data_IF_120015338593
#
_entry.id   IF_120015338593
#
_cell.length_a   1.000
_cell.length_b   1.000
_cell.length_c   1.000
_cell.angle_alpha   90.00
_cell.angle_beta   90.00
_cell.angle_gamma   90.00
#
_symmetry.space_group_name_H-M   'P 1'
#
loop_
_entity.id
_entity.type
_entity.pdbx_description
1 polymer ?
#
# COMPACT_ATOMS: atom_id res chain seq x y z
N UNK A 1 11.31 -40.49 -6.30
CA UNK A 1 10.73 -40.13 -5.45
C UNK A 1 9.73 -38.93 -6.00
N UNK A 2 8.63 -39.77 -6.63
CA UNK A 2 7.49 -38.57 -7.44
C UNK A 2 7.30 -37.32 -6.60
N UNK A 3 7.74 -36.21 -6.84
CA UNK A 3 7.01 -34.65 -6.65
C UNK A 3 5.38 -34.46 -6.70
N UNK A 4 4.51 -34.91 -5.49
CA UNK A 4 3.62 -34.40 -5.93
C UNK A 4 2.99 -32.89 -6.21
N UNK A 5 2.95 -32.92 -7.48
CA UNK A 5 2.53 -31.50 -8.19
C UNK A 5 1.24 -30.75 -7.23
N UNK A 6 1.65 -30.14 -6.08
CA UNK A 6 0.68 -29.20 -5.61
C UNK A 6 0.10 -28.63 -6.58
N UNK A 7 -1.66 -28.81 -6.42
CA UNK A 7 -2.16 -28.22 -7.58
C UNK A 7 -2.99 -26.82 -7.03
N UNK A 8 -1.20 -25.83 -7.51
CA UNK A 8 -1.65 -24.33 -6.86
C UNK A 8 -2.99 -23.78 -7.54
N UNK A 9 -3.33 -24.02 -8.60
CA UNK A 9 -4.18 -23.48 -9.88
C UNK A 9 -5.56 -23.62 -9.43
N UNK A 10 -5.84 -25.31 -8.47
CA UNK A 10 -7.22 -25.44 -8.16
C UNK A 10 -7.58 -24.47 -6.59
N UNK A 11 -6.28 -24.34 -5.65
CA UNK A 11 -5.89 -23.24 -4.66
C UNK A 11 -6.56 -21.62 -5.07
N UNK A 12 -5.54 -21.48 -5.91
CA UNK A 12 -6.19 -19.63 -6.91
C UNK A 12 -7.53 -19.62 -7.41
N UNK A 13 -7.96 -20.32 -7.73
CA UNK A 13 -9.14 -20.48 -8.84
C UNK A 13 -10.56 -20.77 -7.94
N UNK A 14 -10.32 -21.62 -6.39
CA UNK A 14 -10.83 -21.87 -5.14
C UNK A 14 -11.08 -20.33 -4.42
N UNK A 15 -9.71 -19.97 -3.86
CA UNK A 15 -9.92 -18.40 -3.14
C UNK A 15 -11.06 -17.25 -4.23
N UNK A 16 -10.49 -16.85 -5.53
CA UNK A 16 -11.15 -16.18 -6.14
C UNK A 16 -12.34 -16.61 -6.36
N UNK A 17 -12.80 -17.71 -6.59
CA UNK A 17 -14.30 -18.08 -6.53
C UNK A 17 -15.09 -18.00 -5.60
N UNK A 18 -14.28 -18.01 -3.97
CA UNK A 18 -14.75 -17.93 -2.83
C UNK A 18 -15.19 -15.92 -2.81
N UNK A 19 -14.00 -15.58 -3.13
CA UNK A 19 -14.31 -14.36 -3.06
C UNK A 19 -14.91 -13.20 -3.69
N UNK A 20 -15.23 -13.64 -4.77
CA UNK A 20 -16.15 -12.96 -5.88
C UNK A 20 -17.46 -13.84 -5.41
N UNK A 21 -17.95 -14.89 -4.69
CA UNK A 21 -19.11 -15.31 -4.27
C UNK A 21 -19.58 -14.36 -2.74
N UNK A 22 -18.61 -13.82 -2.00
CA UNK A 22 -18.74 -13.23 -0.65
C UNK A 22 -19.09 -11.82 -1.20
N UNK A 23 -18.22 -11.19 -2.28
CA UNK A 23 -18.72 -9.89 -3.08
C UNK A 23 -19.67 -9.74 -3.90
N UNK A 24 -19.99 -10.62 -4.62
CA UNK A 24 -21.42 -11.12 -4.84
C UNK A 24 -22.62 -11.18 -4.07
N UNK A 25 -22.50 -11.68 -2.99
CA UNK A 25 -23.57 -11.50 -1.52
C UNK A 25 -23.53 -10.19 -1.32
N UNK A 26 -22.53 -9.75 -0.84
CA UNK A 26 -22.62 -8.31 -0.35
C UNK A 26 -23.46 -7.39 -1.02
N UNK A 27 -22.95 -7.53 -2.18
CA UNK A 27 -24.25 -6.50 -3.51
C UNK A 27 -25.63 -6.86 -3.65
N UNK A 28 -25.87 -8.07 -3.52
CA UNK A 28 -27.05 -8.87 -4.06
C UNK A 28 -27.82 -8.65 -2.18
N UNK A 29 -27.25 -8.35 -1.31
CA UNK A 29 -27.77 -8.99 0.14
C UNK A 29 -28.97 -7.59 0.24
N UNK A 30 -28.97 -6.65 -0.05
CA UNK A 30 -30.04 -5.02 -0.26
C UNK A 30 -31.21 -5.75 -0.56
N UNK A 31 -31.51 -5.89 -1.91
CA UNK A 31 -32.42 -6.69 -2.90
C UNK A 31 -33.09 -7.90 -2.20
N UNK A 32 -32.43 -8.75 -1.71
CA UNK A 32 -32.66 -10.35 -1.26
C UNK A 32 -33.38 -9.87 0.19
N UNK A 33 -32.86 -9.13 0.82
CA UNK A 33 -33.74 -9.09 1.99
C UNK A 33 -34.80 -7.93 2.41
N UNK A 34 -34.74 -6.89 1.34
CA UNK A 34 -36.28 -6.22 1.03
C UNK A 34 -37.30 -7.12 0.10
N UNK A 35 -37.14 -8.70 -0.17
CA UNK A 35 -37.92 -8.99 -0.85
C UNK A 35 -38.23 -10.19 0.64
N UNK A 36 -37.76 -10.55 1.27
CA UNK A 36 -38.04 -11.83 2.22
C UNK A 36 -38.61 -11.14 3.86
N UNK A 37 -37.92 -9.99 4.31
CA UNK A 37 -38.08 -9.55 5.75
C UNK A 37 -39.30 -8.38 5.82
N UNK A 38 -40.21 -8.45 6.77
CA UNK A 38 -41.01 -7.25 6.50
C UNK A 38 -39.71 -6.22 7.18
N UNK A 39 -40.64 -4.55 7.04
CA UNK A 39 -39.43 -3.35 7.35
C UNK A 39 -39.26 -3.61 8.55
N UNK A 40 -39.65 -4.11 9.52
CA UNK A 40 -39.07 -3.94 11.29
C UNK A 40 -38.24 -4.58 11.78
N UNK A 41 -37.66 -5.98 10.75
CA UNK A 41 -36.90 -6.86 10.67
C UNK A 41 -35.44 -6.18 9.81
N UNK A 42 -35.63 -5.12 9.03
CA UNK A 42 -35.05 -5.13 8.34
C UNK A 42 -33.24 -3.99 8.65
N UNK A 43 -33.84 -2.95 10.01
CA UNK A 43 -32.91 -2.21 10.34
C UNK A 43 -32.49 -2.80 11.64
N UNK A 44 -32.05 -3.95 12.15
CA UNK A 44 -31.77 -5.25 13.01
C UNK A 44 -30.16 -4.43 12.13
N UNK A 45 -29.44 -5.01 13.61
CA UNK A 45 -28.01 -4.35 13.48
C UNK A 45 -27.11 -5.34 13.15
N UNK A 46 -28.05 -6.60 13.05
CA UNK A 46 -27.72 -8.16 12.65
C UNK A 46 -27.20 -8.34 11.47
N UNK A 47 -28.78 -8.18 10.37
CA UNK A 47 -28.80 -7.68 9.14
C UNK A 47 -28.08 -7.16 8.49
N UNK A 48 -28.03 -5.90 9.04
CA UNK A 48 -27.07 -4.53 8.57
C UNK A 48 -25.73 -4.89 8.25
N UNK A 49 -25.02 -5.95 9.41
CA UNK A 49 -23.77 -6.53 9.92
C UNK A 49 -23.23 -7.74 8.73
N UNK A 50 -24.50 -8.52 8.10
CA UNK A 50 -24.05 -9.65 6.93
C UNK A 50 -23.31 -8.25 6.02
N UNK A 51 -23.94 -8.02 5.11
CA UNK A 51 -23.15 -7.17 3.78
C UNK A 51 -21.73 -6.39 4.64
N UNK A 52 -21.73 -6.12 5.32
CA UNK A 52 -19.89 -5.81 5.66
C UNK A 52 -20.01 -6.83 5.85
N UNK A 53 -19.87 -8.08 6.58
CA UNK A 53 -18.81 -9.29 6.89
C UNK A 53 -18.26 -9.80 5.84
N UNK A 54 -19.10 -9.18 4.72
CA UNK A 54 -19.38 -10.45 3.46
C UNK A 54 -18.20 -9.46 2.50
N UNK A 55 -18.09 -8.22 2.48
CA UNK A 55 -17.27 -7.29 1.89
C UNK A 55 -15.94 -7.24 2.70
N UNK A 56 -15.72 -7.21 3.95
CA UNK A 56 -14.88 -7.61 4.28
C UNK A 56 -13.87 -9.01 4.40
N UNK A 57 -14.83 -10.46 4.31
CA UNK A 57 -14.42 -11.89 3.79
C UNK A 57 -13.54 -11.56 2.18
N UNK A 58 -14.58 -10.87 1.50
CA UNK A 58 -14.20 -10.80 -0.21
C UNK A 58 -12.75 -9.88 0.10
N UNK A 59 -12.73 -9.29 0.24
CA UNK A 59 -11.01 -8.16 0.59
C UNK A 59 -10.03 -9.44 1.42
N UNK A 60 -10.28 -10.00 2.03
CA UNK A 60 -9.29 -10.92 2.98
C UNK A 60 -9.09 -11.84 2.48
N UNK A 61 -9.64 -11.98 1.08
CA UNK A 61 -9.57 -13.10 0.42
C UNK A 61 -9.14 -13.15 -0.81
N UNK A 62 -9.34 -11.99 -1.26
CA UNK A 62 -7.89 -11.45 -2.53
C UNK A 62 -7.17 -10.99 -1.99
N UNK A 63 -7.13 -10.68 -0.68
CA UNK A 63 -5.49 -10.55 -0.15
C UNK A 63 -4.80 -11.48 0.01
N UNK A 64 -5.04 -12.64 0.50
CA UNK A 64 -4.65 -14.11 0.64
C UNK A 64 -4.47 -14.41 -0.81
N UNK A 65 -5.14 -14.11 -1.77
CA UNK A 65 -4.84 -14.56 -3.21
C UNK A 65 -4.01 -13.46 -3.95
N UNK A 66 -3.61 -12.17 -3.76
CA UNK A 66 -2.57 -11.58 -3.61
C UNK A 66 -1.32 -12.14 -3.52
N UNK A 67 -1.27 -12.61 -2.07
CA UNK A 67 -0.09 -13.19 -1.44
C UNK A 67 0.03 -14.03 -2.40
N UNK A 68 -0.15 -15.20 -2.41
CA UNK A 68 -0.37 -16.79 -3.11
C UNK A 68 -0.06 -16.38 -4.60
N UNK A 69 -0.38 -15.35 -5.10
CA UNK A 69 -0.37 -15.21 -6.95
C UNK A 69 1.35 -14.60 -6.62
N UNK A 70 1.37 -13.67 -6.22
CA UNK A 70 3.19 -13.43 -5.97
C UNK A 70 3.85 -13.24 -5.59
N UNK A 71 3.91 -14.24 -4.50
CA UNK A 71 4.66 -15.44 -3.87
C UNK A 71 4.77 -16.99 -5.19
N UNK A 72 4.27 -17.05 -5.91
CA UNK A 72 4.04 -17.59 -6.81
C UNK A 72 4.83 -17.35 -8.05
N UNK A 73 4.42 -16.20 -8.67
CA UNK A 73 5.29 -15.49 -9.80
C UNK A 73 6.94 -15.00 -9.04
N UNK A 74 7.19 -14.81 -7.36
CA UNK A 74 8.62 -14.40 -6.99
C UNK A 74 9.24 -15.27 -7.20
N UNK A 75 8.42 -16.76 -7.06
CA UNK A 75 9.69 -17.48 -6.31
C UNK A 75 10.77 -18.05 -6.67
N UNK A 76 11.88 -17.96 -5.37
CA UNK A 76 13.42 -17.87 -5.81
C UNK A 76 13.81 -17.40 -6.83
N UNK A 77 13.24 -16.36 -7.14
CA UNK A 77 13.55 -15.53 -7.89
C UNK A 77 14.23 -14.42 -7.47
N UNK A 78 13.85 -13.79 -6.12
CA UNK A 78 14.67 -12.44 -6.01
C UNK A 78 15.74 -13.12 -5.17
N UNK A 79 17.20 -12.11 -4.91
CA UNK A 79 18.29 -12.26 -4.26
C UNK A 79 17.91 -11.60 -2.84
N UNK A 80 18.73 -12.65 -2.02
CA UNK A 80 18.56 -12.21 -0.68
C UNK A 80 19.29 -10.69 -0.04
N UNK A 81 19.49 -10.41 -1.30
CA UNK A 81 20.35 -8.86 -1.19
C UNK A 81 19.50 -8.26 -1.40
N UNK A 82 18.65 -8.27 -2.14
CA UNK A 82 17.35 -6.91 -2.66
C UNK A 82 15.87 -7.53 -1.96
N UNK A 83 16.05 -8.81 -1.44
CA UNK A 83 15.34 -9.26 -0.43
C UNK A 83 14.89 -8.44 0.48
N UNK A 84 16.18 -8.44 1.30
CA UNK A 84 16.31 -7.55 2.84
C UNK A 84 16.26 -6.19 2.58
N UNK A 85 16.61 -5.62 1.42
CA UNK A 85 16.74 -4.08 1.29
C UNK A 85 15.37 -4.20 1.56
N UNK A 86 14.75 -4.17 0.83
CA UNK A 86 13.12 -4.40 0.63
C UNK A 86 12.48 -4.60 1.90
N UNK A 87 12.68 -5.72 2.37
CA UNK A 87 12.38 -5.98 3.80
C UNK A 87 12.54 -5.03 4.93
N UNK A 88 13.94 -4.22 4.90
CA UNK A 88 14.57 -3.55 5.76
C UNK A 88 13.50 -1.74 5.86
N UNK A 89 13.09 -1.54 4.26
CA UNK A 89 12.61 -0.33 3.96
C UNK A 89 11.09 -0.58 4.28
N UNK A 90 10.88 -1.59 4.43
CA UNK A 90 8.90 -2.17 4.61
C UNK A 90 9.30 -1.67 6.46
N UNK A 91 10.08 -2.55 6.64
CA UNK A 91 10.14 -2.63 8.32
C UNK A 91 10.10 -0.61 8.80
N UNK A 92 11.14 -0.33 8.34
CA UNK A 92 11.90 1.11 8.27
C UNK A 92 10.22 2.33 8.12
N UNK A 93 9.20 1.68 7.20
CA UNK A 93 7.67 2.36 7.42
C UNK A 93 7.03 2.06 8.03
N UNK A 94 7.19 0.72 8.93
CA UNK A 94 6.15 0.23 10.25
C UNK A 94 6.66 1.27 11.44
N UNK A 95 7.88 1.29 11.27
CA UNK A 95 8.29 2.43 12.60
C UNK A 95 8.24 3.59 12.80
N UNK A 96 8.34 4.37 11.38
CA UNK A 96 7.82 5.36 10.91
C UNK A 96 6.40 6.01 11.06
N UNK A 97 5.32 5.09 10.72
CA UNK A 97 4.22 5.13 11.11
C UNK A 97 3.80 4.83 12.32
N UNK A 98 4.32 4.37 13.12
CA UNK A 98 4.18 3.96 14.38
C UNK A 98 4.58 5.26 15.25
N UNK A 99 5.68 5.50 14.74
CA UNK A 99 6.52 7.00 15.56
C UNK A 99 5.63 8.06 15.06
N UNK A 100 4.73 7.96 13.76
CA UNK A 100 4.00 9.40 13.18
C UNK A 100 2.65 9.48 14.44
N UNK A 101 2.00 8.16 14.47
CA UNK A 101 0.42 7.83 15.20
C UNK A 101 1.40 8.73 16.52
N UNK A 102 2.11 8.66 17.40
CA UNK A 102 2.23 8.57 18.81
C UNK A 102 2.65 9.90 18.91
N UNK A 103 2.85 11.18 18.06
CA UNK A 103 3.18 12.51 18.17
C UNK A 103 2.12 13.60 18.48
N UNK A 104 2.18 13.67 19.95
CA UNK A 104 1.40 14.56 20.61
C UNK A 104 0.83 15.96 20.44
N UNK A 105 1.72 16.69 19.20
CA UNK A 105 1.57 18.13 18.96
C UNK A 105 1.25 17.94 17.75
N UNK A 106 1.01 17.33 16.67
CA UNK A 106 0.77 17.63 15.10
C UNK A 106 -0.21 16.49 15.06
N UNK A 107 -1.75 16.69 14.17
CA UNK A 107 -2.54 15.70 13.96
C UNK A 107 -2.02 15.63 12.41
N UNK A 108 -1.32 16.12 11.71
CA UNK A 108 -0.99 15.76 10.33
C UNK A 108 -0.26 14.83 10.04
N UNK A 109 0.92 14.10 10.61
CA UNK A 109 1.41 13.03 10.60
C UNK A 109 0.50 12.02 11.54
N UNK A 110 -0.50 12.28 12.44
CA UNK A 110 -1.10 11.38 12.58
C UNK A 110 -2.00 10.51 11.86
N UNK A 111 -3.05 11.69 10.74
CA UNK A 111 -3.66 11.66 9.71
C UNK A 111 -2.97 10.31 8.95
N UNK A 112 -1.78 10.48 8.31
CA UNK A 112 -1.05 9.84 7.27
C UNK A 112 -0.51 8.53 7.89
N UNK A 113 0.02 8.62 9.08
CA UNK A 113 0.68 7.63 9.98
C UNK A 113 0.27 6.32 9.86
N UNK A 114 -1.38 6.43 10.17
CA UNK A 114 -1.93 5.32 10.25
C UNK A 114 -2.11 4.46 8.56
N UNK A 115 -2.28 5.31 7.84
CA UNK A 115 -2.54 4.89 6.38
C UNK A 115 -1.12 4.33 6.14
N UNK A 116 0.07 4.71 6.19
CA UNK A 116 1.35 4.36 6.04
C UNK A 116 1.71 3.28 6.96
N UNK A 117 1.46 2.95 8.06
CA UNK A 117 1.56 1.86 9.32
C UNK A 117 0.67 0.48 8.61
N UNK A 118 -0.40 0.95 8.04
CA UNK A 118 -1.46 -0.38 7.33
C UNK A 118 -0.67 -0.74 6.27
N UNK A 119 0.00 0.35 4.95
CA UNK A 119 -0.35 0.21 3.72
C UNK A 119 1.44 -1.10 4.30
N UNK A 120 2.73 -0.28 5.27
CA UNK A 120 3.60 -1.09 5.74
C UNK A 120 3.36 -2.54 6.31
N UNK A 121 2.41 -2.44 7.00
CA UNK A 121 2.52 -4.03 7.70
C UNK A 121 1.74 -5.00 6.42
N UNK A 122 0.84 -4.67 5.16
CA UNK A 122 -0.10 -5.67 4.58
C UNK A 122 1.16 -5.75 3.52
N UNK A 123 2.26 -4.55 3.54
CA UNK A 123 3.32 -5.19 2.46
C UNK A 123 4.06 -6.17 2.86
N UNK A 124 4.55 -5.88 4.77
CA UNK A 124 5.17 -6.91 5.36
C UNK A 124 5.15 -7.87 5.30
N UNK A 125 3.55 -8.29 5.20
CA UNK A 125 2.71 -10.00 5.67
C UNK A 125 3.06 -10.25 4.11
N UNK A 126 2.49 -9.03 3.02
CA UNK A 126 2.91 -10.19 1.42
C UNK A 126 4.21 -10.34 1.14
N UNK A 127 5.38 -9.64 1.70
CA UNK A 127 6.93 -9.84 1.13
C UNK A 127 7.32 -10.87 1.88
N UNK A 128 7.15 -11.05 3.28
CA UNK A 128 7.27 -12.25 4.24
C UNK A 128 6.99 -13.65 3.74
N UNK A 129 6.06 -13.57 2.87
CA UNK A 129 5.33 -15.06 1.92
C UNK A 129 6.42 -14.63 0.53
N UNK A 130 7.46 -14.17 0.20
CA UNK A 130 8.53 -14.15 -1.11
C UNK A 130 9.19 -14.79 -0.40
N UNK A 131 10.09 -15.99 -1.14
CA UNK A 131 11.00 -16.71 -0.74
C UNK A 131 12.36 -16.41 -1.46
N UNK A 132 12.98 -15.42 -0.64
CA UNK A 132 14.53 -15.12 -1.35
C UNK A 132 15.34 -16.21 -2.57
N UNK A 133 15.86 -16.12 -3.08
CA UNK A 133 16.91 -17.11 -3.59
C UNK A 133 17.93 -17.49 -2.58
N UNK A 134 18.26 -19.06 -2.92
CA UNK A 134 18.98 -19.89 -2.47
C UNK A 134 20.39 -19.07 -1.85
N UNK A 135 20.94 -19.09 -0.90
CA UNK A 135 22.33 -18.60 -0.44
C UNK A 135 23.84 -19.49 -1.38
N UNK A 136 23.33 -20.20 -2.15
CA UNK A 136 24.35 -20.81 -2.80
C UNK A 136 24.40 -20.29 -4.13
N UNK A 137 23.42 -19.57 -4.85
CA UNK A 137 23.33 -19.27 -5.60
C UNK A 137 23.38 -17.64 -5.78
N UNK A 138 23.14 -17.14 -4.48
CA UNK A 138 23.52 -15.60 -4.34
C UNK A 138 24.80 -15.52 -4.26
N UNK A 139 25.67 -15.94 -4.10
CA UNK A 139 27.26 -15.82 -4.15
C UNK A 139 27.68 -15.42 -5.04
N UNK A 140 27.22 -15.76 -6.50
CA UNK A 140 27.35 -16.07 -7.85
C UNK A 140 27.12 -14.82 -8.83
N UNK A 141 26.29 -14.10 -7.76
CA UNK A 141 25.46 -12.92 -8.20
C UNK A 141 26.17 -11.73 -8.88
N UNK A 142 26.59 -11.17 -10.43
CA UNK A 142 27.50 -10.26 -10.47
C UNK A 142 26.63 -8.93 -9.94
N UNK A 143 28.56 -7.91 -9.60
CA UNK A 143 27.97 -6.84 -8.83
C UNK A 143 27.02 -5.59 -9.44
N UNK A 144 26.33 -5.00 -9.09
CA UNK A 144 25.22 -4.12 -9.48
C UNK A 144 26.21 -3.32 -11.07
N UNK A 145 26.09 -3.11 -12.09
CA UNK A 145 26.37 -2.27 -13.10
C UNK A 145 25.63 -0.61 -12.74
N UNK A 146 26.83 0.44 -13.01
CA UNK A 146 25.89 1.69 -13.34
C UNK A 146 24.76 1.82 -13.53
N UNK A 147 24.51 1.21 -14.88
CA UNK A 147 23.53 1.32 -15.69
C UNK A 147 22.02 0.92 -14.72
N UNK A 148 22.19 -0.06 -14.31
CA UNK A 148 21.21 -0.66 -13.06
C UNK A 148 20.95 0.12 -12.39
N UNK A 149 21.85 0.32 -11.38
CA UNK A 149 21.66 1.29 -10.13
C UNK A 149 20.86 3.09 -10.58
N UNK A 150 21.51 3.59 -12.09
CA UNK A 150 20.69 4.96 -12.69
C UNK A 150 19.28 3.99 -13.36
N UNK A 151 18.96 3.17 -13.67
CA UNK A 151 17.70 2.77 -13.98
C UNK A 151 17.22 2.75 -12.43
N UNK A 152 16.98 2.06 -11.48
CA UNK A 152 16.79 1.95 -10.18
C UNK A 152 16.43 3.54 -9.58
N UNK A 153 17.28 4.33 -9.88
CA UNK A 153 17.51 5.83 -9.27
C UNK A 153 16.04 6.50 -9.84
N UNK A 154 16.28 6.38 -11.42
CA UNK A 154 14.86 7.27 -11.75
C UNK A 154 13.86 6.61 -11.67
N UNK A 155 13.59 5.54 -11.55
CA UNK A 155 12.43 5.03 -11.68
C UNK A 155 11.80 5.05 -9.77
N UNK A 156 12.81 4.85 -8.82
CA UNK A 156 12.55 5.16 -7.62
C UNK A 156 11.98 6.29 -7.41
N UNK A 157 12.67 7.51 -8.15
CA UNK A 157 12.70 9.03 -7.86
C UNK A 157 11.38 9.58 -8.62
N UNK A 158 10.96 8.85 -9.70
CA UNK A 158 9.49 8.59 -10.50
C UNK A 158 8.27 8.39 -9.46
N UNK A 159 8.23 6.95 -8.83
CA UNK A 159 7.76 6.80 -7.94
C UNK A 159 7.33 7.61 -6.87
N UNK A 160 8.54 7.82 -6.16
CA UNK A 160 8.43 9.07 -5.06
C UNK A 160 7.79 10.69 -5.00
N UNK A 161 7.83 10.83 -6.23
CA UNK A 161 7.28 12.50 -7.13
C UNK A 161 6.10 12.16 -7.18
N UNK A 162 5.66 10.42 -7.77
CA UNK A 162 4.22 10.47 -8.49
C UNK A 162 3.38 10.32 -6.92
N UNK A 163 3.83 9.34 -6.26
CA UNK A 163 3.30 9.59 -4.84
C UNK A 163 3.05 10.68 -3.78
N UNK A 164 4.19 11.53 -3.66
CA UNK A 164 4.02 12.73 -2.80
C UNK A 164 3.57 13.81 -3.21
N UNK A 165 3.74 13.88 -5.19
CA UNK A 165 3.12 14.75 -5.58
C UNK A 165 1.59 14.77 -6.13
N UNK A 166 0.99 13.05 -5.77
CA UNK A 166 -0.16 13.23 -6.07
C UNK A 166 -1.28 13.54 -4.43
N UNK A 167 -0.45 13.56 -3.35
CA UNK A 167 -1.13 13.47 -1.94
C UNK A 167 -0.85 15.24 -1.85
N UNK A 168 0.53 15.95 -2.04
CA UNK A 168 0.51 17.43 -2.44
C UNK A 168 -0.69 17.96 -3.23
N UNK A 169 -0.99 17.63 -3.94
CA UNK A 169 -1.87 17.82 -5.16
C UNK A 169 -3.81 17.69 -4.07
N UNK A 170 -4.16 16.79 -3.48
CA UNK A 170 -5.21 16.17 -3.64
C UNK A 170 -5.14 16.48 -1.98
N UNK A 171 -4.19 17.25 -1.37
CA UNK A 171 -4.14 17.41 0.18
C UNK A 171 -4.13 19.33 0.59
N UNK A 172 -3.95 19.82 -0.98
CA UNK A 172 -3.89 21.49 -0.53
C UNK A 172 -4.68 21.72 -0.04
N UNK A 173 -4.74 22.50 0.62
CA UNK A 173 -5.29 23.82 1.51
C UNK A 173 -6.64 24.35 0.79
N UNK A 174 -8.05 24.09 0.78
CA UNK A 174 -8.56 24.86 0.74
C UNK A 174 -9.83 25.48 1.09
N UNK A 175 -10.18 26.44 0.60
CA UNK A 175 -11.42 27.36 1.14
C UNK A 175 -12.41 26.45 1.38
N UNK A 176 -13.06 26.74 2.44
CA UNK A 176 -13.16 26.93 3.70
C UNK A 176 -12.23 26.43 5.11
N UNK A 177 -11.20 25.96 4.08
CA UNK A 177 -9.81 25.56 5.24
C UNK A 177 -10.31 24.79 6.65
N UNK A 178 -11.51 23.91 6.11
CA UNK A 178 -12.26 23.22 7.46
C UNK A 178 -13.07 23.56 8.24
N UNK A 179 -13.45 25.05 7.74
CA UNK A 179 -14.17 25.49 8.69
C UNK A 179 -15.60 25.33 8.33
N UNK A 180 -16.96 25.81 9.06
CA UNK A 180 -18.02 25.45 7.65
C UNK A 180 -18.48 26.45 6.89
N UNK A 181 -19.00 26.57 5.56
CA UNK A 181 -19.26 27.47 4.69
C UNK A 181 -19.75 28.67 5.34
N UNK A 182 -21.17 28.23 6.00
CA UNK A 182 -21.45 29.08 6.60
C UNK A 182 -20.81 30.49 7.76
N UNK A 183 -20.11 29.81 8.45
CA UNK A 183 -19.55 30.31 9.18
C UNK A 183 -18.23 31.09 8.64
N UNK A 184 -17.91 30.43 7.28
CA UNK A 184 -16.18 31.45 6.74
C UNK A 184 -17.16 32.45 5.84
N UNK A 185 -18.64 32.52 5.54
CA UNK A 185 -19.44 33.69 4.63
C UNK A 185 -19.24 34.49 5.96
N UNK A 186 -19.82 34.44 7.34
CA UNK A 186 -19.78 35.54 8.32
C UNK A 186 -18.71 36.12 8.99
N UNK A 187 -17.32 35.17 8.57
CA UNK A 187 -15.90 36.02 9.39
C UNK A 187 -15.53 37.35 8.17
N UNK A 188 -14.96 37.85 9.33
CA UNK A 188 -14.26 39.13 8.27
C UNK A 188 -13.13 38.67 7.20
N UNK A 189 -12.46 39.99 6.92
CA UNK A 189 -11.55 39.22 6.07
C UNK A 189 -10.00 39.63 6.46
N UNK A 190 -9.77 40.23 7.74
CA UNK A 190 -8.66 39.53 8.26
C UNK A 190 -8.43 38.33 9.28
N UNK A 191 -9.73 37.98 9.72
CA UNK A 191 -9.99 36.36 9.92
C UNK A 191 -9.44 35.43 9.17
N UNK A 192 -10.23 35.46 7.73
CA UNK A 192 -10.04 34.40 6.62
C UNK A 192 -8.93 34.92 6.70
N UNK A 193 -7.90 35.71 6.54
CA UNK A 193 -6.53 35.76 5.81
C UNK A 193 -5.53 35.28 6.85
N UNK A 194 -5.34 35.39 8.39
CA UNK A 194 -5.01 34.56 9.23
C UNK A 194 -5.34 33.25 8.92
N UNK A 195 -7.13 32.50 9.00
CA UNK A 195 -6.90 31.02 9.25
C UNK A 195 -6.58 30.44 7.77
N UNK A 196 -6.13 31.26 6.57
CA UNK A 196 -5.91 30.92 5.23
C UNK A 196 -3.92 30.71 5.28
N UNK A 197 -3.31 31.91 5.59
CA UNK A 197 -1.95 31.79 6.39
C UNK A 197 -1.75 30.65 7.29
N UNK A 198 -2.84 30.19 8.24
CA UNK A 198 -2.17 29.37 9.41
C UNK A 198 -2.06 28.05 8.36
N UNK A 199 -3.39 27.80 7.93
CA UNK A 199 -3.83 26.37 6.94
C UNK A 199 -2.37 26.13 6.01
N UNK A 200 -1.72 27.44 4.92
CA UNK A 200 -1.14 27.02 3.94
C UNK A 200 0.45 26.36 5.37
N UNK A 201 0.55 27.96 6.09
CA UNK A 201 1.84 27.10 6.54
C UNK A 201 1.97 25.83 7.32
N UNK A 202 0.75 25.34 8.19
CA UNK A 202 0.45 24.10 8.52
C UNK A 202 1.13 23.04 7.09
N UNK A 203 -0.05 22.93 6.26
CA UNK A 203 0.28 22.65 4.89
C UNK A 203 1.69 22.15 4.39
N UNK A 204 2.45 23.59 4.05
CA UNK A 204 4.23 23.30 3.99
C UNK A 204 5.34 23.06 5.02
N UNK A 205 5.13 23.34 6.62
CA UNK A 205 6.02 23.04 7.29
C UNK A 205 5.60 21.52 7.81
N UNK A 206 4.11 21.32 7.90
CA UNK A 206 4.25 19.66 8.57
C UNK A 206 3.45 18.54 7.57
N UNK A 207 2.78 18.63 6.52
CA UNK A 207 2.28 18.19 5.54
C UNK A 207 3.11 17.67 4.18
N UNK A 208 3.89 18.75 3.51
CA UNK A 208 4.44 18.37 2.69
C UNK A 208 5.74 17.51 2.98
N UNK A 209 6.56 17.96 4.04
CA UNK A 209 7.76 16.82 4.37
C UNK A 209 7.72 15.49 4.57
N UNK A 210 6.05 15.28 4.88
CA UNK A 210 5.56 13.88 5.46
C UNK A 210 5.76 13.26 4.15
N UNK A 211 4.74 13.92 3.01
CA UNK A 211 4.50 13.22 1.74
C UNK A 211 6.00 12.54 1.23
N UNK A 212 6.88 13.60 1.32
CA UNK A 212 7.69 13.37 0.60
C UNK A 212 8.82 11.60 1.52
N UNK A 213 8.82 11.70 2.25
CA UNK A 213 8.76 10.29 3.03
C UNK A 213 7.79 9.31 3.08
N UNK A 214 6.63 9.62 2.83
CA UNK A 214 5.68 8.35 2.78
C UNK A 214 5.72 8.01 1.02
N UNK A 215 5.96 9.16 0.09
CA UNK A 215 6.69 8.62 -1.20
C UNK A 215 7.39 7.68 -1.00
N UNK A 216 8.66 8.03 -0.25
CA UNK A 216 9.89 7.60 -0.72
C UNK A 216 10.54 6.12 -0.30
N UNK A 217 9.34 5.33 0.56
CA UNK A 217 9.29 3.92 0.80
C UNK A 217 8.97 3.23 -0.33
N UNK A 218 7.65 3.26 -0.92
CA UNK A 218 7.78 3.04 -2.36
C UNK A 218 8.56 3.32 -3.29
N UNK A 219 9.00 4.40 -3.05
CA UNK A 219 10.35 4.42 -4.22
C UNK A 219 11.59 3.95 -4.14
N UNK A 220 11.68 3.47 -2.97
CA UNK A 220 12.78 2.90 -2.50
C UNK A 220 12.81 1.28 -3.09
N UNK A 221 11.62 0.74 -2.29
CA UNK A 221 11.18 -0.40 -2.78
C UNK A 221 11.02 -0.82 -4.55
N UNK A 222 10.96 0.51 -5.22
CA UNK A 222 10.98 0.54 -6.74
C UNK A 222 12.28 0.80 -6.89
N UNK A 223 13.36 1.51 -6.22
CA UNK A 223 14.83 1.28 -6.88
C UNK A 223 15.85 0.02 -7.11
N UNK A 224 15.43 -0.34 -5.54
CA UNK A 224 15.63 -1.81 -5.16
C UNK A 224 15.37 -3.22 -6.19
N UNK A 225 14.08 -3.26 -6.21
CA UNK A 225 13.52 -4.03 -7.26
C UNK A 225 14.58 -3.60 -8.79
N UNK A 226 14.10 -2.24 -9.80
CA UNK A 226 14.25 -2.37 -10.56
C UNK A 226 15.62 -2.65 -11.09
N UNK A 227 16.84 -2.18 -10.21
CA UNK A 227 18.02 -2.29 -9.90
C UNK A 227 18.39 -3.42 -9.95
N UNK A 228 17.77 -4.31 -9.61
CA UNK A 228 18.19 -6.13 -9.30
C UNK A 228 17.78 -6.34 -10.99
N UNK A 229 16.45 -6.39 -11.17
CA UNK A 229 16.14 -6.34 -12.66
C UNK A 229 16.82 -6.16 -13.92
N UNK A 230 17.59 -4.82 -13.69
CA UNK A 230 18.20 -4.32 -14.62
C UNK A 230 20.00 -4.79 -14.34
N UNK A 231 20.25 -5.43 -13.33
CA UNK A 231 21.08 -6.16 -13.28
C UNK A 231 21.82 -7.74 -14.75
N UNK A 232 22.74 -7.57 -15.53
CA UNK A 232 22.74 -8.45 -16.38
C UNK A 232 23.07 -10.29 -15.32
N UNK A 233 22.37 -11.08 -16.45
CA UNK A 233 22.68 -12.35 -15.68
C UNK A 233 24.27 -12.60 -16.04
N UNK A 234 24.98 -13.44 -14.89
CA UNK A 234 26.30 -14.08 -15.02
C UNK A 234 26.55 -14.76 -16.40
N UNK A 235 25.07 -15.28 -16.76
CA UNK A 235 25.26 -15.95 -18.40
C UNK A 235 25.26 -15.47 -19.47
N UNK A 236 24.74 -14.36 -19.32
CA UNK A 236 25.55 -13.25 -20.03
C UNK A 236 26.54 -12.58 -20.38
N UNK A 237 27.12 -12.57 -19.28
CA UNK A 237 28.72 -11.78 -19.64
C UNK A 237 29.42 -13.04 -20.42
N UNK A 238 29.11 -14.42 -19.60
CA UNK A 238 30.28 -15.35 -20.32
C UNK A 238 29.88 -15.64 -21.45
N UNK A 239 28.96 -14.91 -22.76
CA UNK A 239 28.66 -14.75 -24.07
C UNK A 239 29.12 -13.91 -24.85
N UNK A 240 29.88 -12.64 -24.61
CA UNK A 240 30.54 -11.82 -24.52
C UNK A 240 31.90 -11.44 -24.33
#
# INVERSE_FOLDING_TARGET
MATKTTNYWGVTRALGGWALGAFLFGLLFKPIIQNIFPADLRDDVIILALPFVAYFAAILLLFILGINLISQRLHLSIPNRTHRAVEYTIIAGILFGIFALFQPWTIGPYRFGFGLLLLSTLAFILWSHVMPRRAKDDSLQPPYTKNAVTAGLIVGLLITALIAGGFALTSRPKEPYGIRERQWNFMREDQKVEIATKANRDYFAGYLPFFLVYGLLPGLVGFFLIREFATPKASEEASV
#
